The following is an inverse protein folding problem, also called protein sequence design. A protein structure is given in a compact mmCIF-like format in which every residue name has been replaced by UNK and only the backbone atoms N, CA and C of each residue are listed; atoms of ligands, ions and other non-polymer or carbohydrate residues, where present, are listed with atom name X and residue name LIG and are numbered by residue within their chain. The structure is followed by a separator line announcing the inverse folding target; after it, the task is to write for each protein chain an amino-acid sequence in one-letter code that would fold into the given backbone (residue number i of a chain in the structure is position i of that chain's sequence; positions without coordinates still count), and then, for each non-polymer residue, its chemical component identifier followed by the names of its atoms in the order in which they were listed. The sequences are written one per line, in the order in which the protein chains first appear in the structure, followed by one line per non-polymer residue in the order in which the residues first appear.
data_IF_612713798997
#
_entry.id   IF_612713798997
#
_cell.length_a   1.000
_cell.length_b   1.000
_cell.length_c   1.000
_cell.angle_alpha   90.00
_cell.angle_beta   90.00
_cell.angle_gamma   90.00
#
_symmetry.space_group_name_H-M   'P 1'
#
loop_
_entity.id
_entity.type
_entity.pdbx_description
1 polymer ?
#
# COMPACT_ATOMS: atom_id res chain seq x y z
N UNK A 1 33.32 -11.80 0.56
CA UNK A 1 32.14 -11.04 -0.26
C UNK A 1 31.51 -9.96 0.50
N UNK A 2 31.80 -8.69 -0.28
CA UNK A 2 31.98 -7.89 0.42
C UNK A 2 31.25 -7.14 1.28
N UNK A 3 31.30 -5.83 2.40
CA UNK A 3 31.01 -4.65 2.95
C UNK A 3 30.72 -3.93 2.01
N UNK A 4 29.05 -3.22 2.02
CA UNK A 4 28.95 -1.72 1.02
C UNK A 4 27.67 -1.49 1.08
N UNK A 5 26.54 -2.13 1.56
CA UNK A 5 25.17 -1.65 1.38
C UNK A 5 24.47 -1.42 2.44
N UNK A 6 24.55 -0.69 3.36
CA UNK A 6 23.30 -0.13 4.12
C UNK A 6 22.23 -0.03 3.57
N UNK A 7 21.39 -0.69 3.81
CA UNK A 7 20.14 0.50 2.53
C UNK A 7 19.97 1.48 3.15
N UNK A 8 19.69 2.44 2.19
CA UNK A 8 18.98 3.98 2.47
C UNK A 8 18.12 3.69 3.07
N UNK A 9 17.89 4.57 4.26
CA UNK A 9 16.88 5.36 5.52
C UNK A 9 15.65 4.73 5.19
N UNK A 10 15.73 3.44 5.63
CA UNK A 10 14.28 2.35 5.40
C UNK A 10 13.05 3.13 5.95
N UNK A 11 12.39 3.76 5.36
CA UNK A 11 10.98 4.33 5.77
C UNK A 11 10.13 3.20 6.93
N UNK A 12 10.04 3.43 7.85
CA UNK A 12 8.97 2.42 8.56
C UNK A 12 8.14 2.41 7.85
N UNK A 13 6.74 1.17 7.84
CA UNK A 13 5.68 0.85 7.20
C UNK A 13 5.06 1.02 8.42
N UNK A 14 3.79 1.53 8.43
CA UNK A 14 2.85 1.97 9.22
C UNK A 14 1.58 0.97 8.13
N UNK A 15 1.01 -0.38 9.39
CA UNK A 15 -0.30 -0.71 8.77
C UNK A 15 -1.74 -0.46 9.39
N UNK A 16 -2.57 0.26 8.92
CA UNK A 16 -3.15 1.14 9.45
C UNK A 16 -5.09 0.29 9.18
N UNK A 17 -5.35 0.20 10.63
CA UNK A 17 -6.78 -0.37 10.84
C UNK A 17 -6.56 -2.47 10.40
N UNK A 18 -7.67 -2.91 9.71
CA UNK A 18 -7.60 -4.34 10.06
C UNK A 18 -6.13 -4.51 8.71
N UNK A 19 -5.69 -3.37 7.85
CA UNK A 19 -4.81 -4.09 6.51
C UNK A 19 -3.99 -4.91 6.61
N UNK A 20 -2.97 -4.99 8.07
CA UNK A 20 -2.16 -6.21 8.17
C UNK A 20 -2.85 -7.53 8.23
N UNK A 21 -3.98 -7.59 9.34
CA UNK A 21 -5.18 -9.10 9.18
C UNK A 21 -5.44 -9.70 7.51
N UNK A 22 -5.83 -7.82 6.95
CA UNK A 22 -6.18 -8.27 5.22
C UNK A 22 -4.84 -8.85 4.53
N UNK A 23 -3.70 -8.48 4.46
CA UNK A 23 -2.43 -8.37 3.74
C UNK A 23 -2.54 -10.05 4.32
N UNK A 24 -2.28 -10.79 5.18
CA UNK A 24 -1.91 -11.61 5.93
C UNK A 24 -3.17 -13.23 5.24
N UNK A 25 -4.59 -12.55 5.19
CA UNK A 25 -5.08 -13.72 4.11
C UNK A 25 -4.85 -13.84 2.90
N UNK A 26 -3.92 -13.03 2.40
CA UNK A 26 -4.08 -13.19 0.50
C UNK A 26 -2.87 -14.29 0.43
N UNK A 27 -3.49 -14.86 -0.53
CA UNK A 27 -2.83 -15.97 -0.70
C UNK A 27 -0.94 -15.90 -0.98
N UNK A 28 0.00 -16.68 -0.80
CA UNK A 28 1.27 -16.41 -0.72
C UNK A 28 1.41 -15.68 -1.79
N UNK A 29 1.48 -16.20 -3.10
CA UNK A 29 1.67 -15.05 -4.11
C UNK A 29 1.43 -13.55 -4.08
N UNK A 30 0.25 -13.27 -3.91
CA UNK A 30 -0.18 -12.07 -3.66
C UNK A 30 0.37 -11.17 -2.39
N UNK A 31 0.85 -11.75 -1.68
CA UNK A 31 1.40 -11.21 -0.27
C UNK A 31 2.92 -11.50 -0.69
N UNK A 32 3.69 -11.86 -1.22
CA UNK A 32 4.68 -11.70 -1.64
C UNK A 32 4.96 -10.60 -2.73
N UNK A 33 3.96 -10.58 -3.64
CA UNK A 33 4.36 -9.62 -4.33
C UNK A 33 4.15 -7.94 -3.93
N UNK A 34 2.39 -7.68 -3.37
CA UNK A 34 2.70 -6.60 -2.12
C UNK A 34 3.66 -6.37 -1.43
N UNK A 35 4.13 -7.43 -0.62
CA UNK A 35 5.23 -7.58 0.44
C UNK A 35 6.72 -6.70 -0.38
N UNK A 36 6.90 -7.16 -1.56
CA UNK A 36 7.76 -6.97 -2.19
C UNK A 36 8.30 -5.31 -3.06
N UNK A 37 6.41 -5.20 -3.00
CA UNK A 37 6.60 -3.80 -3.91
C UNK A 37 6.62 -2.23 -2.57
N UNK A 38 5.72 -3.40 -1.18
CA UNK A 38 5.97 -2.20 0.23
C UNK A 38 7.34 -2.03 -0.08
N UNK A 39 8.37 -3.37 0.02
CA UNK A 39 10.10 -2.95 0.67
C UNK A 39 10.40 -2.34 -0.45
N UNK A 40 10.46 -2.24 -1.68
CA UNK A 40 11.00 -1.26 -2.57
C UNK A 40 10.78 -0.58 -2.65
N UNK A 41 9.36 0.33 -1.83
CA UNK A 41 8.42 1.64 -1.95
C UNK A 41 9.99 2.06 -0.28
N UNK A 42 9.69 1.49 0.21
CA UNK A 42 10.79 1.41 1.81
C UNK A 42 11.69 2.26 1.54
N UNK A 43 12.86 1.62 0.85
CA UNK A 43 14.08 1.79 -0.05
C UNK A 43 13.69 3.24 -1.00
N UNK A 44 12.90 3.74 -1.13
CA UNK A 44 12.74 4.95 -1.79
C UNK A 44 12.79 4.25 -3.65
N UNK A 45 12.72 3.36 -4.03
CA UNK A 45 12.08 2.80 -5.00
C UNK A 45 11.19 3.07 -5.71
N UNK A 46 11.06 3.25 -7.15
CA UNK A 46 9.23 2.91 -7.56
C UNK A 46 8.91 1.12 -7.53
N UNK A 47 7.52 0.97 -6.93
CA UNK A 47 7.44 -0.57 -7.09
C UNK A 47 7.46 -1.01 -8.26
N UNK A 48 6.66 -2.43 -8.77
CA UNK A 48 6.81 -2.57 -10.12
C UNK A 48 5.29 -2.53 -10.77
N UNK A 49 4.42 -3.29 -10.00
CA UNK A 49 3.09 -3.16 -10.20
C UNK A 49 2.00 -1.96 -9.38
N UNK A 50 2.05 -1.18 -9.73
CA UNK A 50 1.53 0.18 -8.89
C UNK A 50 1.01 1.01 -10.10
N UNK A 51 -0.23 1.46 -9.23
CA UNK A 51 -1.69 2.82 -9.87
C UNK A 51 -1.33 3.91 -9.11
N UNK A 52 -1.57 5.24 -9.83
CA UNK A 52 -1.77 6.67 -8.90
C UNK A 52 -2.70 6.49 -8.49
N UNK A 53 -3.34 6.35 -7.49
CA UNK A 53 -5.01 6.04 -7.15
C UNK A 53 -5.93 7.79 -6.59
N UNK A 54 -6.73 7.95 -7.83
CA UNK A 54 -6.99 9.47 -7.89
C UNK A 54 -8.47 9.60 -7.12
N UNK A 55 -8.52 10.70 -6.66
CA UNK A 55 -9.97 10.72 -6.27
C UNK A 55 -10.47 10.50 -4.49
N UNK A 56 -8.90 9.54 -3.59
CA UNK A 56 -8.86 9.51 -2.05
C UNK A 56 -7.89 10.40 -1.76
N UNK A 57 -6.60 10.54 -2.13
CA UNK A 57 -5.68 11.79 -1.48
C UNK A 57 -4.43 11.86 -2.65
N UNK A 58 -3.77 12.91 -2.06
CA UNK A 58 -2.94 13.03 -2.62
C UNK A 58 -1.17 12.19 -2.37
N UNK A 59 -0.79 11.58 -3.25
CA UNK A 59 0.02 10.21 -2.79
C UNK A 59 -0.18 9.86 -2.83
N UNK A 60 -1.79 8.98 -2.59
CA UNK A 60 -2.21 7.48 -2.44
C UNK A 60 -1.64 6.76 -3.76
N UNK A 61 -1.17 5.47 -3.62
CA UNK A 61 -0.93 4.39 -4.75
C UNK A 61 -1.65 3.34 -4.22
N UNK A 62 -2.04 2.41 -5.27
CA UNK A 62 -2.50 1.07 -4.99
C UNK A 62 -1.62 0.09 -5.59
N UNK A 63 -1.34 -0.99 -5.11
CA UNK A 63 -0.38 -2.11 -5.56
C UNK A 63 -1.36 -3.25 -6.07
N UNK A 64 -1.37 -3.26 -7.54
CA UNK A 64 -1.99 -4.29 -8.00
C UNK A 64 -1.08 -5.83 -7.97
N UNK A 65 -1.63 -7.12 -7.73
CA UNK A 65 -1.06 -8.35 -7.63
C UNK A 65 -2.01 -9.47 -7.72
N UNK A 66 -2.20 -10.32 -8.78
CA UNK A 66 -3.21 -11.03 -9.48
C UNK A 66 -2.76 -12.78 -8.75
N UNK A 67 -3.51 -13.34 -8.10
CA UNK A 67 -3.05 -14.83 -7.52
C UNK A 67 -4.48 -15.31 -7.70
N UNK A 68 -4.09 -16.98 -7.86
CA UNK A 68 -5.27 -17.81 -7.81
C UNK A 68 -6.39 -17.43 -8.41
N UNK A 69 -6.21 -16.92 -9.54
CA UNK A 69 -7.06 -16.24 -10.64
C UNK A 69 -8.33 -15.12 -10.21
N UNK A 70 -8.16 -14.23 -9.22
CA UNK A 70 -8.32 -12.85 -8.13
C UNK A 70 -7.07 -11.82 -8.39
N UNK A 71 -7.89 -11.00 -8.50
CA UNK A 71 -6.90 -9.58 -8.25
C UNK A 71 -7.17 -8.85 -6.95
N UNK A 72 -6.02 -8.95 -6.50
CA UNK A 72 -5.44 -8.51 -4.54
C UNK A 72 -4.90 -7.31 -5.12
N UNK A 73 -5.25 -6.28 -4.13
CA UNK A 73 -5.41 -4.76 -4.00
C UNK A 73 -4.44 -4.13 -2.70
N UNK A 74 -3.35 -3.51 -2.82
CA UNK A 74 -3.08 -2.92 -1.52
C UNK A 74 -2.79 -1.16 -1.64
N UNK A 75 -3.66 -0.18 -1.15
CA UNK A 75 -3.78 0.92 -1.22
C UNK A 75 -2.55 1.54 -0.03
N UNK A 76 -1.64 2.63 -0.47
CA UNK A 76 -0.46 3.18 0.34
C UNK A 76 -0.43 4.51 0.22
N UNK A 77 0.65 5.23 1.00
CA UNK A 77 0.79 6.27 1.08
C UNK A 77 2.15 6.65 1.29
N UNK A 78 3.24 6.90 0.41
CA UNK A 78 4.66 7.14 0.43
C UNK A 78 4.92 8.41 0.41
N UNK A 79 4.07 9.21 0.26
CA UNK A 79 4.27 10.83 0.28
C UNK A 79 4.63 11.58 1.55
N UNK A 80 5.11 10.65 2.17
CA UNK A 80 5.31 11.05 4.05
C UNK A 80 6.74 10.31 3.92
N UNK A 81 7.58 11.49 4.45
CA UNK A 81 8.93 11.41 4.69
C UNK A 81 9.16 10.03 5.65
N UNK A 82 8.60 10.55 6.34
CA UNK A 82 8.33 9.58 7.57
C UNK A 82 8.39 8.31 7.80
N UNK A 83 7.56 7.81 7.19
CA UNK A 83 6.79 6.50 6.99
C UNK A 83 5.89 6.22 5.41
N UNK A 84 5.75 4.78 5.42
CA UNK A 84 4.73 4.53 4.26
C UNK A 84 3.44 3.66 5.60
N UNK A 85 2.49 4.39 4.98
CA UNK A 85 1.63 3.94 5.64
C UNK A 85 0.31 3.36 4.81
N UNK A 86 0.12 1.82 5.36
CA UNK A 86 -1.28 1.12 4.29
C UNK A 86 -2.22 1.34 4.71
N UNK A 87 -2.75 1.86 3.95
CA UNK A 87 -4.43 2.29 4.10
C UNK A 87 -5.27 0.99 4.00
N UNK A 88 -5.05 -0.02 3.42
CA UNK A 88 -6.08 -0.92 3.38
C UNK A 88 -5.68 -1.93 2.29
N UNK A 89 -5.95 -3.08 2.33
CA UNK A 89 -5.70 -4.33 1.46
C UNK A 89 -6.96 -5.35 1.23
N UNK A 90 -7.51 -5.22 -0.11
CA UNK A 90 -8.55 -6.32 -0.39
C UNK A 90 -8.70 -6.44 -1.63
N UNK A 91 -9.29 -8.03 -1.24
CA UNK A 91 -9.50 -8.68 -3.14
C UNK A 91 -10.42 -7.89 -3.69
N UNK A 92 -9.88 -7.56 -5.08
CA UNK A 92 -11.18 -7.27 -5.76
C UNK A 92 -12.22 -8.09 -6.03
N UNK A 93 -13.68 -8.09 -6.07
CA UNK A 93 -14.22 -9.01 -6.30
C UNK A 93 -15.58 -9.38 -7.27
N UNK A 94 -14.91 -8.14 -8.42
CA UNK A 94 -15.23 -8.35 -9.34
C UNK A 94 -14.00 -7.72 -11.08
N UNK A 95 -14.40 -9.32 -11.78
CA UNK A 95 -13.20 -8.79 -12.88
C UNK A 95 -13.39 -7.58 -13.92
N UNK A 96 -14.71 -7.33 -13.47
CA UNK A 96 -14.64 -6.07 -15.12
C UNK A 96 -15.19 -4.77 -14.10
N UNK A 97 -14.06 -3.74 -14.21
CA UNK A 97 -14.41 -2.38 -13.83
C UNK A 97 -12.82 -1.61 -13.10
N UNK A 98 -12.44 -1.04 -14.26
CA UNK A 98 -10.83 -0.03 -13.33
C UNK A 98 -10.90 0.24 -12.15
N UNK A 99 -12.14 1.30 -11.98
CA UNK A 99 -12.40 1.92 -10.81
C UNK A 99 -13.11 1.02 -10.21
N UNK A 100 -12.28 1.85 -8.86
CA UNK A 100 -12.73 1.46 -7.00
C UNK A 100 -14.39 1.57 -7.07
N UNK A 101 -15.20 1.09 -6.00
CA UNK A 101 -16.75 1.25 -6.06
C UNK A 101 -16.51 2.13 -5.17
N UNK A 102 -17.41 3.31 -4.88
CA UNK A 102 -17.52 4.49 -4.44
C UNK A 102 -17.40 4.19 -2.68
N UNK A 103 -18.02 2.94 -1.79
CA UNK A 103 -18.25 2.31 -0.88
C UNK A 103 -16.48 1.93 -0.47
N UNK A 104 -15.69 1.34 -1.11
CA UNK A 104 -14.36 1.43 -0.78
C UNK A 104 -13.33 2.75 -1.25
N UNK A 105 -14.09 3.63 -1.97
CA UNK A 105 -13.03 5.11 -2.33
C UNK A 105 -13.30 5.79 -0.97
N UNK A 106 -15.23 5.91 -0.48
CA UNK A 106 -15.00 6.69 0.59
C UNK A 106 -14.41 5.84 1.68
N UNK A 107 -14.36 4.94 2.57
CA UNK A 107 -13.46 3.95 3.07
C UNK A 107 -12.64 4.36 3.19
N UNK A 108 -11.17 4.61 2.25
CA UNK A 108 -10.15 5.02 1.71
C UNK A 108 -9.86 6.21 1.90
N UNK A 109 -10.81 7.09 1.75
CA UNK A 109 -10.67 8.37 2.33
C UNK A 109 -10.67 8.99 3.78
N UNK A 110 -11.47 8.07 4.34
CA UNK A 110 -11.55 7.99 5.58
C UNK A 110 -10.73 7.41 6.54
N UNK A 111 -9.90 6.87 6.05
CA UNK A 111 -8.85 5.64 6.54
C UNK A 111 -7.48 6.94 5.86
N UNK A 112 -6.81 7.41 5.05
CA UNK A 112 -6.62 8.53 4.33
C UNK A 112 -6.73 9.94 5.22
N UNK A 113 -7.78 9.98 5.85
CA UNK A 113 -7.56 11.51 6.40
C UNK A 113 -7.15 11.02 8.27
N UNK A 114 -7.82 9.69 9.05
CA UNK A 114 -7.01 9.13 10.20
C UNK A 114 -5.55 9.20 9.94
N UNK A 115 -4.87 8.65 8.84
CA UNK A 115 -3.68 8.87 9.07
C UNK A 115 -2.70 9.91 8.93
N UNK A 116 -3.35 11.19 8.21
CA UNK A 116 -3.03 12.43 7.96
C UNK A 116 -3.02 13.68 9.55
N UNK A 117 -4.51 12.72 9.74
CA UNK A 117 -4.19 13.54 11.74
C UNK A 117 -3.37 13.37 12.75
N UNK A 118 -3.46 11.75 12.48
CA UNK A 118 -2.43 10.99 13.31
C UNK A 118 -1.14 10.37 13.17
N UNK A 119 -0.46 10.94 12.13
CA UNK A 119 0.85 10.71 11.55
C UNK A 119 1.59 11.84 12.63
N UNK A 120 2.61 10.98 13.27
CA UNK A 120 3.93 12.02 13.96
C UNK A 120 3.94 13.04 12.84
N UNK A 121 3.59 14.31 13.52
CA UNK A 121 4.32 15.53 12.88
C UNK A 121 5.68 15.41 12.96
N UNK A 122 6.54 15.51 11.87
CA UNK A 122 8.03 15.58 11.96
C UNK A 122 8.11 17.34 12.42
N UNK A 123 9.03 17.16 14.24
CA UNK A 123 8.62 18.36 14.72
C UNK A 123 10.39 18.94 14.31
#
# INVERSE_FOLDING_TARGET
MPEGDLPPLQKRTHFCFSSKKDLRGFPKKARRDVGHAIDRVQRGLAPQNFDALRGVGSGVMEIKSDARGDTYRAVYVAKFSEAVYVLDCFQKKSPSGKSLPKNITERLKSRYDFVKKHRPAKR
#
